data_IF_705127366291
#
_entry.id   IF_705127366291
#
_cell.length_a   1.000
_cell.length_b   1.000
_cell.length_c   1.000
_cell.angle_alpha   90.00
_cell.angle_beta   90.00
_cell.angle_gamma   90.00
#
_symmetry.space_group_name_H-M   'P 1'
#
loop_
_entity.id
_entity.type
_entity.pdbx_description
1 polymer ?
#
# COMPACT_ATOMS: atom_id res chain seq x y z
N UNK A 1 -8.22 5.49 17.41
CA UNK A 1 -8.03 6.72 16.60
C UNK A 1 -7.32 7.73 17.86
N UNK A 2 -6.86 8.58 17.59
CA UNK A 2 -6.25 9.53 18.58
C UNK A 2 -6.76 10.95 18.64
N UNK A 3 -6.84 11.73 19.92
CA UNK A 3 -6.62 12.56 20.15
C UNK A 3 -6.72 13.66 19.82
N UNK A 4 -7.01 15.04 19.04
CA UNK A 4 -6.50 16.15 18.37
C UNK A 4 -5.25 16.69 18.29
N UNK A 5 -4.63 17.03 19.63
CA UNK A 5 -3.49 16.94 19.85
C UNK A 5 -2.45 16.26 19.32
N UNK A 6 -2.46 14.80 19.77
CA UNK A 6 -2.05 13.87 18.72
C UNK A 6 -1.76 14.02 17.11
N UNK A 7 -3.15 13.61 16.39
CA UNK A 7 -3.67 13.82 15.50
C UNK A 7 -2.60 15.19 14.50
N UNK A 8 -2.45 16.31 15.44
CA UNK A 8 -1.45 16.91 14.87
C UNK A 8 -0.23 17.18 14.67
N UNK A 9 0.39 16.24 15.65
CA UNK A 9 1.87 15.86 15.81
C UNK A 9 2.38 14.78 14.99
N UNK A 10 1.42 13.78 14.84
CA UNK A 10 1.55 12.62 13.80
C UNK A 10 1.45 13.09 12.52
N UNK A 11 0.36 13.92 11.82
CA UNK A 11 0.21 14.43 10.86
C UNK A 11 0.79 15.49 10.17
N UNK A 12 1.63 16.26 11.25
CA UNK A 12 2.69 16.93 10.91
C UNK A 12 4.04 16.33 10.48
N UNK A 13 4.22 15.34 11.26
CA UNK A 13 5.44 14.16 10.94
C UNK A 13 5.26 13.62 9.76
N UNK A 14 4.26 12.48 9.28
CA UNK A 14 4.12 12.14 8.30
C UNK A 14 3.93 13.17 7.23
N UNK A 15 3.63 14.73 7.28
CA UNK A 15 3.70 15.35 6.29
C UNK A 15 4.97 15.91 5.78
N UNK A 16 6.10 16.03 6.84
CA UNK A 16 7.36 16.24 6.59
C UNK A 16 8.20 15.17 6.76
N UNK A 17 7.61 13.93 6.45
CA UNK A 17 8.69 12.82 6.04
C UNK A 17 8.46 12.54 4.62
N UNK A 18 6.80 12.35 4.01
CA UNK A 18 6.53 12.38 2.55
C UNK A 18 6.99 13.79 1.95
N UNK A 19 6.88 14.92 2.01
CA UNK A 19 6.93 16.07 1.18
C UNK A 19 8.26 16.54 1.42
N UNK A 20 9.43 15.89 2.52
CA UNK A 20 10.91 16.24 2.78
C UNK A 20 11.70 15.02 1.87
N UNK A 21 11.04 14.04 1.71
CA UNK A 21 12.25 13.46 1.28
C UNK A 21 11.83 13.19 -0.51
N UNK A 22 13.04 13.31 -1.15
CA UNK A 22 13.11 14.04 -2.69
C UNK A 22 12.75 12.23 -3.53
N UNK A 23 13.24 11.81 -2.79
CA UNK A 23 12.97 9.93 -3.14
C UNK A 23 11.69 9.22 -2.73
N UNK A 24 11.15 9.80 -2.02
CA UNK A 24 9.56 9.24 -2.16
C UNK A 24 8.84 8.81 -2.93
N UNK A 25 7.91 7.86 -3.13
CA UNK A 25 7.94 7.23 -4.45
C UNK A 25 6.89 7.46 -5.35
N UNK A 26 6.16 8.47 -4.71
CA UNK A 26 5.19 9.40 -5.90
C UNK A 26 5.38 10.41 -6.21
N UNK A 27 6.96 10.90 -6.13
CA UNK A 27 7.90 11.99 -6.24
C UNK A 27 7.31 12.60 -7.72
N UNK A 28 6.89 13.91 -8.36
CA UNK A 28 6.96 14.20 -9.35
C UNK A 28 8.26 14.89 -10.09
N UNK A 29 9.54 14.45 -9.42
CA UNK A 29 10.56 14.45 -9.65
C UNK A 29 11.11 13.63 -11.18
N UNK A 30 11.33 14.54 -12.17
CA UNK A 30 11.09 13.59 -13.63
C UNK A 30 12.55 13.26 -13.30
N UNK A 31 13.72 13.49 -12.98
CA UNK A 31 14.57 12.61 -12.96
C UNK A 31 15.07 11.65 -11.88
N UNK A 32 14.03 11.19 -11.27
CA UNK A 32 13.58 10.19 -10.14
C UNK A 32 13.01 9.36 -10.29
N UNK A 33 11.61 10.01 -10.82
CA UNK A 33 9.94 9.69 -10.53
C UNK A 33 9.71 8.28 -11.42
N UNK A 34 8.98 7.48 -10.79
CA UNK A 34 8.27 6.47 -11.63
C UNK A 34 7.60 6.41 -12.41
N UNK A 35 7.64 5.99 -13.45
CA UNK A 35 6.43 6.14 -14.65
C UNK A 35 5.58 5.80 -14.39
N UNK A 36 4.52 6.45 -14.95
CA UNK A 36 2.94 6.16 -14.51
C UNK A 36 2.47 4.78 -14.38
N UNK A 37 3.26 4.00 -15.23
CA UNK A 37 2.68 2.16 -15.44
C UNK A 37 3.36 1.81 -13.98
N UNK A 38 4.69 1.88 -13.86
CA UNK A 38 5.17 1.33 -12.25
C UNK A 38 4.34 2.04 -11.39
N UNK A 39 3.94 3.48 -11.52
CA UNK A 39 3.17 3.97 -10.52
C UNK A 39 1.84 3.18 -9.89
N UNK A 40 1.31 2.80 -11.00
CA UNK A 40 0.09 2.02 -11.18
C UNK A 40 0.14 0.68 -10.76
N UNK A 41 1.03 0.14 -10.78
CA UNK A 41 1.39 -1.10 -10.36
C UNK A 41 2.09 -1.13 -8.79
N UNK A 42 2.46 -0.28 -8.54
CA UNK A 42 2.68 0.14 -7.00
C UNK A 42 1.86 0.09 -6.54
N UNK A 43 0.29 1.13 -6.89
CA UNK A 43 -0.70 1.35 -6.15
C UNK A 43 -1.71 0.41 -5.93
N UNK A 44 -0.90 -0.82 -6.53
CA UNK A 44 -2.08 -1.73 -7.00
C UNK A 44 -1.96 -3.10 -5.37
N UNK A 45 -0.61 -2.64 -4.67
CA UNK A 45 0.05 -3.25 -3.62
C UNK A 45 -0.73 -2.90 -3.04
N UNK A 46 -1.41 -4.03 -2.13
CA UNK A 46 -2.20 -3.71 -0.33
C UNK A 46 -1.22 -4.96 0.44
N UNK A 47 -1.41 -4.42 1.41
CA UNK A 47 -0.66 -5.77 2.65
C UNK A 47 -1.31 -6.97 2.76
N UNK A 48 -2.60 -7.23 2.18
CA UNK A 48 -3.44 -8.32 2.38
C UNK A 48 -2.55 -9.54 0.86
N UNK A 49 -2.30 -8.40 -0.10
CA UNK A 49 -1.46 -9.45 -1.16
C UNK A 49 -0.03 -10.09 -1.05
N UNK A 50 0.95 -8.69 0.11
CA UNK A 50 2.06 -9.21 0.41
C UNK A 50 2.32 -10.05 1.59
N UNK A 51 0.93 -10.44 2.46
CA UNK A 51 1.25 -11.45 3.90
C UNK A 51 0.79 -12.59 2.64
N UNK A 52 -0.27 -12.50 1.59
CA UNK A 52 -0.75 -14.03 1.17
C UNK A 52 0.42 -14.45 0.22
N UNK A 53 1.29 -13.65 -0.35
CA UNK A 53 2.41 -13.88 -1.01
C UNK A 53 3.73 -14.55 -0.48
N UNK A 54 3.21 -13.70 0.58
CA UNK A 54 4.96 -14.23 1.97
C UNK A 54 4.47 -15.70 3.13
N UNK A 55 3.42 -16.04 3.12
CA UNK A 55 3.34 -16.66 4.08
C UNK A 55 2.18 -18.04 3.82
N UNK A 56 2.00 -19.01 4.31
CA UNK A 56 0.89 -19.41 4.57
C UNK A 56 -0.24 -19.75 4.83
N UNK A 57 -0.82 -18.06 4.97
CA UNK A 57 -2.16 -17.59 5.12
C UNK A 57 -3.35 -18.27 3.83
N UNK A 58 -4.20 -18.68 4.42
CA UNK A 58 -5.26 -19.23 2.80
C UNK A 58 -6.22 -18.18 2.53
N UNK A 59 -6.49 -17.04 3.44
CA UNK A 59 -7.34 -16.28 2.80
C UNK A 59 -7.28 -14.83 4.05
N UNK A 60 -7.19 -13.80 3.45
CA UNK A 60 -7.62 -12.46 4.02
C UNK A 60 -8.26 -11.64 3.60
N UNK A 61 -8.77 -10.44 4.54
CA UNK A 61 -9.97 -9.32 4.28
C UNK A 61 -9.03 -8.35 2.52
N UNK A 62 -9.83 -7.62 1.98
CA UNK A 62 -8.88 -7.23 1.15
C UNK A 62 -8.39 -5.84 2.02
N UNK A 63 -8.71 -5.58 2.99
CA UNK A 63 -8.22 -4.23 3.58
C UNK A 63 -8.15 -5.22 5.54
N UNK A 64 -6.88 -5.17 5.77
CA UNK A 64 -6.45 -5.71 6.79
C UNK A 64 -6.22 -5.05 7.76
N UNK A 65 -6.41 -3.53 7.82
CA UNK A 65 -6.30 -2.61 8.81
C UNK A 65 -7.90 -2.51 9.38
N UNK A 66 -8.59 -3.26 8.84
CA UNK A 66 -9.97 -3.46 9.27
C UNK A 66 -10.78 -4.81 9.82
N UNK A 67 -11.85 -4.67 10.56
CA UNK A 67 -12.11 -6.30 11.14
C UNK A 67 -12.78 -6.94 9.85
N UNK A 68 -12.82 -8.29 9.89
CA UNK A 68 -13.75 -9.06 8.69
C UNK A 68 -15.20 -8.75 9.00
N UNK A 69 -15.46 -8.29 8.00
CA UNK A 69 -17.20 -8.45 7.78
C UNK A 69 -17.99 -8.51 6.81
N UNK A 70 -19.41 -8.02 6.72
CA UNK A 70 -20.09 -8.06 5.60
C UNK A 70 -19.41 -6.89 4.21
N UNK A 71 -18.82 -6.12 4.64
CA UNK A 71 -18.41 -5.26 3.67
C UNK A 71 -16.89 -5.36 3.46
N UNK A 72 -15.86 -6.03 4.31
CA UNK A 72 -15.12 -6.49 4.31
C UNK A 72 -14.53 -7.76 4.72
N UNK A 73 -14.80 -9.07 3.79
CA UNK A 73 -15.23 -10.18 4.00
C UNK A 73 -13.86 -11.21 3.81
N UNK A 74 -13.20 -12.19 4.18
CA UNK A 74 -12.48 -12.96 3.93
C UNK A 74 -12.20 -13.40 2.60
N UNK A 75 -11.20 -13.38 1.54
CA UNK A 75 -11.14 -13.69 -0.06
C UNK A 75 -10.04 -14.74 0.63
N UNK A 76 -9.74 -15.42 -0.17
CA UNK A 76 -8.68 -16.77 -0.65
C UNK A 76 -7.76 -15.72 -1.19
N UNK A 77 -6.67 -16.17 -0.21
CA UNK A 77 -5.14 -15.97 -1.42
C UNK A 77 -4.90 -15.94 -2.70
N UNK A 78 -5.78 -16.96 -3.22
CA UNK A 78 -5.46 -17.17 -4.54
C UNK A 78 -5.87 -16.28 -5.60
N UNK A 79 -7.19 -15.49 -4.90
CA UNK A 79 -7.93 -14.50 -5.58
C UNK A 79 -6.92 -12.84 -5.30
N UNK A 80 -6.52 -13.31 -4.74
CA UNK A 80 -5.61 -11.77 -4.40
C UNK A 80 -4.44 -11.62 -4.75
N UNK A 81 -3.83 -13.09 -4.98
CA UNK A 81 -2.16 -12.55 -5.52
C UNK A 81 -2.62 -12.51 -7.15
N UNK A 82 -3.81 -12.78 -7.64
CA UNK A 82 -3.54 -12.74 -9.16
C UNK A 82 -3.49 -11.48 -9.34
N UNK A 83 -3.69 -10.54 -8.97
CA UNK A 83 -2.79 -9.01 -9.57
C UNK A 83 -2.02 -8.44 -8.87
N UNK A 84 -0.95 -9.15 -8.57
CA UNK A 84 -0.01 -8.36 -7.71
C UNK A 84 1.00 -7.62 -8.06
N UNK A 85 1.95 -7.03 -8.09
CA UNK A 85 3.11 -6.27 -8.20
C UNK A 85 3.54 -7.04 -9.54
N UNK A 86 3.62 -5.95 -10.71
CA UNK A 86 3.71 -6.34 -12.27
C UNK A 86 5.12 -5.29 -12.18
N UNK A 87 6.27 -6.53 -12.15
CA UNK A 87 7.69 -6.04 -11.97
C UNK A 87 7.84 -5.55 -13.57
N UNK A 88 7.79 -6.44 -14.37
CA UNK A 88 7.48 -5.92 -15.70
C UNK A 88 7.57 -4.86 -15.88
N UNK A 89 7.06 -3.81 -15.37
CA UNK A 89 7.24 -2.22 -15.77
C UNK A 89 8.78 -1.85 -15.17
N UNK A 90 9.60 -2.41 -14.36
CA UNK A 90 11.03 -2.23 -13.91
C UNK A 90 12.03 -2.83 -14.15
N UNK A 91 12.22 -3.40 -15.60
CA UNK A 91 13.00 -3.93 -16.53
C UNK A 91 13.47 -3.67 -17.82
#
# INVERSE_FOLDING_TARGET
>A
MVGPTLSCILGTQFYNLKYGDRFFFDTDDLAIAFSDAQLKSLRNVTLAKIICANTNVRALPNNVFSPVSRTNPLVPCSQLVKESLDLRYFY
#
